data_IF_129794347843
#
_entry.id   IF_129794347843
#
_cell.length_a   1.000
_cell.length_b   1.000
_cell.length_c   1.000
_cell.angle_alpha   90.00
_cell.angle_beta   90.00
_cell.angle_gamma   90.00
#
_symmetry.space_group_name_H-M   'P 1'
#
loop_
_entity.id
_entity.type
_entity.pdbx_description
1 polymer ?
#
# COMPACT_ATOMS: atom_id res chain seq x y z
N UNK A 1 -4.49 -7.40 -10.79
CA UNK A 1 -3.44 -8.17 -11.96
C UNK A 1 -2.04 -7.32 -11.32
N UNK A 2 -1.64 -6.31 -11.18
CA UNK A 2 -0.46 -5.43 -10.81
C UNK A 2 -0.32 -5.84 -9.50
N UNK A 3 -1.30 -5.33 -8.58
CA UNK A 3 -1.04 -6.08 -6.82
C UNK A 3 -0.70 -7.50 -7.02
N UNK A 4 -1.53 -7.67 -7.63
CA UNK A 4 -0.92 -10.12 -7.53
C UNK A 4 0.10 -10.28 -7.91
N UNK A 5 0.74 -9.31 -9.29
CA UNK A 5 2.21 -9.90 -9.49
C UNK A 5 2.89 -8.82 -8.36
N UNK A 6 2.78 -8.02 -7.94
CA UNK A 6 3.43 -7.81 -6.60
C UNK A 6 3.76 -8.80 -5.81
N UNK A 7 2.70 -9.31 -4.96
CA UNK A 7 2.62 -10.12 -4.09
C UNK A 7 3.19 -11.53 -4.59
N UNK A 8 3.22 -12.05 -6.06
CA UNK A 8 3.65 -13.33 -6.36
C UNK A 8 4.63 -12.73 -6.66
N UNK A 9 5.69 -11.48 -6.88
CA UNK A 9 7.29 -11.66 -6.94
C UNK A 9 8.17 -11.45 -5.58
N UNK A 10 7.07 -10.83 -4.48
CA UNK A 10 7.44 -11.10 -2.97
C UNK A 10 7.88 -12.42 -2.93
N UNK A 11 6.57 -13.09 -2.87
CA UNK A 11 6.53 -15.04 -3.24
C UNK A 11 8.07 -15.57 -3.27
N UNK A 12 8.10 -15.22 -5.04
CA UNK A 12 9.34 -15.85 -5.63
C UNK A 12 10.75 -15.39 -5.47
N UNK A 13 10.60 -14.41 -4.51
CA UNK A 13 12.10 -14.44 -3.49
C UNK A 13 12.56 -15.15 -2.62
N UNK A 14 11.18 -15.78 -2.29
CA UNK A 14 11.83 -16.94 -1.16
C UNK A 14 11.50 -16.31 -0.17
N UNK A 15 11.48 -17.29 1.17
CA UNK A 15 11.11 -17.30 2.70
C UNK A 15 12.54 -16.22 3.21
N UNK A 16 13.64 -16.68 2.69
CA UNK A 16 14.56 -15.59 3.27
C UNK A 16 14.47 -14.01 2.81
N UNK A 17 13.67 -13.33 2.03
CA UNK A 17 13.27 -12.34 1.58
C UNK A 17 12.71 -11.83 2.40
N UNK A 18 11.35 -12.49 2.15
CA UNK A 18 10.22 -12.21 2.60
C UNK A 18 10.25 -12.22 4.38
N UNK A 19 11.41 -12.99 5.25
CA UNK A 19 11.69 -12.25 6.57
C UNK A 19 12.27 -11.38 6.66
N UNK A 20 13.36 -11.01 6.13
CA UNK A 20 14.29 -9.69 6.25
C UNK A 20 13.10 -8.26 6.02
N UNK A 21 12.01 -8.46 4.95
CA UNK A 21 11.40 -7.03 4.76
C UNK A 21 10.34 -7.28 5.85
N UNK A 22 9.93 -8.30 6.39
CA UNK A 22 9.39 -8.30 7.86
C UNK A 22 9.56 -7.88 8.62
N UNK A 23 10.99 -8.44 9.07
CA UNK A 23 11.95 -7.99 9.90
C UNK A 23 12.00 -6.36 9.80
N UNK A 24 12.40 -6.38 8.60
CA UNK A 24 13.13 -4.54 8.60
C UNK A 24 11.74 -3.11 8.72
N UNK A 25 10.44 -4.12 8.61
CA UNK A 25 8.92 -3.32 9.43
C UNK A 25 8.68 -3.82 10.49
N UNK A 26 8.99 -4.89 11.71
CA UNK A 26 8.59 -5.63 12.53
C UNK A 26 8.38 -4.61 13.69
N UNK A 27 9.09 -2.99 13.65
CA UNK A 27 8.52 -1.86 14.24
C UNK A 27 7.50 -1.35 13.68
N UNK A 28 6.97 -0.49 14.66
CA UNK A 28 5.47 0.35 13.99
C UNK A 28 5.95 1.64 13.33
N UNK A 29 6.88 2.18 14.03
CA UNK A 29 7.79 3.34 13.48
C UNK A 29 8.46 2.98 12.30
N UNK A 30 8.88 1.65 11.90
CA UNK A 30 9.55 1.43 10.76
C UNK A 30 8.57 1.08 9.57
N UNK A 31 7.45 0.24 9.88
CA UNK A 31 6.26 0.08 9.00
C UNK A 31 5.60 1.90 8.38
N UNK A 32 5.44 2.68 9.94
CA UNK A 32 4.70 3.68 9.41
C UNK A 32 5.95 4.88 8.46
N UNK A 33 7.40 4.71 8.16
CA UNK A 33 8.44 5.16 7.48
C UNK A 33 8.31 4.57 6.52
N UNK A 34 8.37 2.81 6.11
CA UNK A 34 8.36 2.37 4.92
C UNK A 34 7.03 2.76 4.20
N UNK A 35 5.82 3.30 5.02
CA UNK A 35 4.35 3.79 4.31
C UNK A 35 4.84 5.11 3.81
N UNK A 36 5.10 5.75 4.45
CA UNK A 36 5.65 7.33 3.81
C UNK A 36 6.59 7.22 2.36
N UNK A 37 7.80 6.48 2.56
CA UNK A 37 8.44 5.87 1.62
C UNK A 37 8.30 5.83 0.18
N UNK A 38 7.12 4.67 0.55
CA UNK A 38 6.38 4.24 -0.73
C UNK A 38 6.18 5.07 -1.46
N UNK A 39 4.79 5.87 -0.53
CA UNK A 39 3.91 7.08 -0.93
C UNK A 39 4.77 8.14 -1.79
N UNK A 40 6.22 8.28 -0.92
CA UNK A 40 6.53 9.69 -1.70
C UNK A 40 7.10 8.88 -2.93
N UNK A 41 8.10 7.54 -3.45
CA UNK A 41 8.10 7.24 -4.32
C UNK A 41 7.14 6.90 -5.36
N UNK A 42 6.75 6.10 -5.27
CA UNK A 42 5.06 6.05 -5.93
C UNK A 42 4.14 7.36 -6.80
N UNK A 43 4.46 8.26 -5.70
CA UNK A 43 3.28 9.89 -5.72
C UNK A 43 1.73 9.36 -5.84
N UNK A 44 1.58 8.49 -5.10
CA UNK A 44 0.63 8.00 -4.90
C UNK A 44 -0.35 7.04 -4.01
N UNK A 45 -0.59 7.68 -2.96
CA UNK A 45 -1.34 6.94 -1.35
C UNK A 45 -2.12 6.20 -1.92
N UNK A 46 -3.11 5.82 -2.85
CA UNK A 46 -4.23 5.34 -3.17
C UNK A 46 -3.46 3.74 -3.53
N UNK A 47 -2.31 3.72 -4.50
CA UNK A 47 -1.52 2.55 -4.58
C UNK A 47 -0.94 2.13 -4.07
N UNK A 48 -0.51 2.49 -2.88
CA UNK A 48 0.50 2.45 -1.88
C UNK A 48 -0.38 2.02 -0.61
N UNK A 49 -1.36 2.41 -0.47
CA UNK A 49 -2.74 1.50 0.17
C UNK A 49 -3.04 0.07 -0.05
N UNK A 50 -3.70 0.04 -1.64
CA UNK A 50 -4.25 -0.69 -2.32
C UNK A 50 -3.16 -1.96 -2.80
N UNK A 51 -2.28 -1.23 -1.99
CA UNK A 51 -0.68 -2.49 -2.27
C UNK A 51 -0.55 -3.09 -1.23
N UNK A 52 -0.27 -2.62 0.28
CA UNK A 52 -0.42 -3.07 1.55
C UNK A 52 -1.93 -3.57 1.61
N UNK A 53 -3.15 -3.48 1.18
CA UNK A 53 -4.33 -4.28 1.42
C UNK A 53 -3.67 -5.24 0.55
N UNK A 54 -3.94 -5.14 -0.50
CA UNK A 54 -3.18 -6.45 -1.14
C UNK A 54 -2.27 -7.46 -0.66
N UNK A 55 -1.57 -6.75 0.26
CA UNK A 55 -0.44 -7.94 0.23
C UNK A 55 -1.04 -8.67 1.73
N UNK A 56 -1.92 -7.68 2.34
CA UNK A 56 -2.87 -8.23 4.05
C UNK A 56 -3.56 -9.60 3.14
N UNK A 57 -4.32 -9.25 2.11
CA UNK A 57 -5.04 -10.22 1.37
C UNK A 57 -4.80 -11.50 1.00
N UNK A 58 -3.26 -11.25 0.73
CA UNK A 58 -2.43 -12.34 0.15
C UNK A 58 -1.88 -13.39 1.26
N UNK A 59 -1.77 -12.66 2.38
CA UNK A 59 -1.48 -13.05 3.97
C UNK A 59 0.23 -13.42 3.88
N UNK A 60 0.96 -12.48 3.28
CA UNK A 60 1.87 -12.08 2.93
C UNK A 60 2.33 -10.93 4.19
N UNK A 61 1.41 -10.00 4.54
CA UNK A 61 1.63 -9.10 5.43
C UNK A 61 0.59 -8.79 6.45
N UNK A 62 1.51 -9.06 7.45
CA UNK A 62 0.35 -9.02 9.13
C UNK A 62 -0.35 -7.65 9.20
N UNK A 63 -1.60 -7.52 9.57
CA UNK A 63 -2.60 -6.48 10.19
C UNK A 63 -2.24 -5.61 10.58
N UNK A 64 -1.29 -6.25 11.96
CA UNK A 64 -0.66 -5.20 12.62
C UNK A 64 0.45 -4.38 12.11
N UNK A 65 0.85 -5.15 11.49
CA UNK A 65 2.02 -3.77 10.20
C UNK A 65 1.76 -3.36 9.57
N UNK A 66 0.58 -3.79 8.74
CA UNK A 66 -0.33 -2.94 7.47
C UNK A 66 -0.69 -1.55 7.88
N UNK A 67 -1.02 -1.42 9.41
CA UNK A 67 -2.00 0.12 9.84
C UNK A 67 -0.98 0.69 9.99
N UNK A 68 0.34 0.82 10.95
CA UNK A 68 1.38 1.88 10.56
C UNK A 68 1.34 2.08 9.57
N UNK A 69 1.54 1.19 8.52
CA UNK A 69 2.30 1.42 6.93
C UNK A 69 1.17 2.31 5.92
N UNK A 70 -0.28 2.42 6.50
CA UNK A 70 -1.13 2.87 6.07
C UNK A 70 -1.34 4.36 6.40
N UNK A 71 -0.95 4.12 8.19
CA UNK A 71 -1.44 5.83 8.22
C UNK A 71 0.42 6.34 7.64
N UNK A 72 1.24 5.87 7.44
CA UNK A 72 2.62 6.14 6.74
C UNK A 72 2.48 6.90 5.30
N UNK A 73 1.73 6.02 4.49
CA UNK A 73 0.92 6.32 3.36
C UNK A 73 0.67 7.58 3.36
N UNK A 74 -0.32 7.63 3.88
CA UNK A 74 -1.47 9.13 4.57
C UNK A 74 -0.36 10.23 4.18
N UNK A 75 0.68 9.95 5.35
CA UNK A 75 1.78 11.15 5.35
C UNK A 75 2.15 11.83 4.39
N UNK A 76 3.04 10.15 3.55
CA UNK A 76 3.82 10.32 2.23
C UNK A 76 2.78 11.56 1.21
N UNK A 77 1.46 11.22 1.27
CA UNK A 77 0.72 12.08 0.42
C UNK A 77 0.62 13.67 0.61
N UNK A 78 1.05 14.02 1.89
CA UNK A 78 0.71 15.38 2.15
C UNK A 78 2.61 16.31 1.81
N UNK A 79 3.42 15.06 2.39
CA UNK A 79 4.73 15.71 2.14
C UNK A 79 4.94 15.90 0.19
N UNK A 80 4.41 14.98 -0.24
CA UNK A 80 4.00 15.65 -1.99
C UNK A 80 4.11 16.49 -2.22
N UNK A 81 2.72 16.99 -1.86
CA UNK A 81 2.07 17.92 -2.31
C UNK A 81 2.83 19.29 -1.91
N UNK A 82 3.13 19.14 -0.23
CA UNK A 82 4.07 20.58 -0.03
C UNK A 82 5.31 20.25 -0.96
N UNK A 83 6.12 19.28 -1.12
CA UNK A 83 7.41 19.42 -2.14
C UNK A 83 6.71 20.11 -3.68
N UNK A 84 5.58 20.04 -4.31
CA UNK A 84 5.02 20.30 -4.89
C UNK A 84 4.41 22.05 -5.37
N UNK A 85 4.45 22.50 -4.02
CA UNK A 85 3.75 23.76 -3.77
C UNK A 85 5.26 24.94 -4.15
N UNK A 86 6.76 23.94 -3.54
CA UNK A 86 7.42 24.51 -4.03
C UNK A 86 7.87 24.66 -5.27
N UNK A 87 7.20 23.95 -6.32
CA UNK A 87 7.50 24.49 -8.02
C UNK A 87 7.19 25.55 -8.40
N UNK A 88 5.69 26.67 -7.47
CA UNK A 88 5.23 27.70 -7.07
C UNK A 88 5.94 28.79 -6.42
N UNK A 89 6.93 28.50 -5.92
CA UNK A 89 8.05 29.91 -5.16
C UNK A 89 8.83 30.54 -5.85
N UNK A 90 8.49 31.25 -7.24
CA UNK A 90 8.63 32.30 -7.66
C UNK A 90 7.79 33.00 -8.03
N UNK A 91 6.47 32.58 -7.83
CA UNK A 91 5.05 33.35 -7.68
C UNK A 91 4.36 33.74 -6.42
N UNK A 92 4.91 34.29 -5.72
CA UNK A 92 4.60 34.56 -3.83
C UNK A 92 3.16 34.31 -3.78
N UNK A 93 2.49 34.90 -4.92
CA UNK A 93 0.40 34.70 -4.10
C UNK A 93 0.34 33.13 -4.54
N UNK A 94 0.77 32.90 -5.51
CA UNK A 94 0.29 31.13 -5.92
C UNK A 94 0.92 30.30 -4.69
N UNK A 95 2.21 30.35 -4.46
CA UNK A 95 2.97 29.56 -3.39
C UNK A 95 2.36 29.56 -1.72
N UNK A 96 1.78 31.05 -1.20
CA UNK A 96 1.24 31.63 -0.12
C UNK A 96 -0.09 30.48 0.06
N UNK A 97 -1.09 30.48 -1.00
CA UNK A 97 -1.88 29.54 -1.07
C UNK A 97 -1.48 28.16 -1.23
N UNK A 98 -0.76 27.61 -2.24
CA UNK A 98 -0.80 26.00 -2.30
C UNK A 98 0.07 25.63 -1.19
N UNK A 99 1.10 26.89 -0.49
CA UNK A 99 1.73 26.00 0.29
C UNK A 99 1.47 25.73 2.15
N UNK A 100 -0.04 27.16 1.80
CA UNK A 100 -0.66 27.23 3.26
C UNK A 100 -1.82 25.96 3.05
N UNK A 101 -2.65 25.53 1.97
CA UNK A 101 -3.10 24.53 2.06
C UNK A 101 -2.37 23.19 2.03
N UNK A 102 -1.40 22.58 1.51
CA UNK A 102 -0.24 21.96 1.83
C UNK A 102 -0.05 21.66 3.10
N UNK A 103 0.53 22.22 3.87
CA UNK A 103 0.84 22.49 5.26
C UNK A 103 -0.17 21.84 6.12
N UNK A 104 -1.82 23.19 5.93
CA UNK A 104 -2.81 22.48 6.44
C UNK A 104 -2.77 21.11 6.67
N UNK A 105 -3.07 20.01 5.50
CA UNK A 105 -3.24 19.04 5.37
C UNK A 105 -1.93 18.21 5.89
N UNK A 106 -0.57 18.19 5.51
CA UNK A 106 0.08 18.03 6.56
C UNK A 106 0.07 18.11 8.01
N UNK A 107 -0.92 19.22 8.64
CA UNK A 107 -1.06 18.92 10.29
C UNK A 107 -1.76 17.69 10.56
N UNK A 108 -3.00 18.18 9.58
CA UNK A 108 -3.55 16.86 9.99
C UNK A 108 -3.76 15.70 10.30
N UNK A 109 -2.86 15.35 9.32
CA UNK A 109 -2.47 14.34 8.91
C UNK A 109 -1.00 13.77 9.97
N UNK A 110 -0.04 14.66 10.42
CA UNK A 110 0.54 14.56 11.58
C UNK A 110 -0.24 14.15 12.88
N UNK A 111 -0.95 15.07 13.25
CA UNK A 111 -1.95 15.05 14.26
C UNK A 111 -2.74 13.86 14.27
N UNK A 112 -3.19 13.37 13.56
CA UNK A 112 -4.07 11.79 13.30
C UNK A 112 -3.70 10.84 13.64
N UNK A 113 -2.05 10.42 13.18
CA UNK A 113 -0.96 9.88 13.70
C UNK A 113 -0.60 10.36 14.64
N UNK A 114 0.11 11.17 15.22
CA UNK A 114 0.22 11.25 16.47
C UNK A 114 -0.79 11.08 17.63
N UNK A 115 -2.26 10.92 17.44
CA UNK A 115 -3.00 10.51 18.20
C UNK A 115 -3.35 8.65 18.00
N UNK A 116 -3.21 8.72 16.46
CA UNK A 116 -3.93 7.44 16.72
C UNK A 116 -2.99 5.97 16.43
N UNK A 117 -1.52 6.54 16.22
CA UNK A 117 -0.60 5.59 16.47
C UNK A 117 -0.24 4.39 17.98
N UNK A 118 -0.09 6.08 18.95
CA UNK A 118 0.02 5.52 20.01
C UNK A 118 -1.18 4.89 20.74
N UNK A 119 -2.86 5.31 20.21
CA UNK A 119 -3.66 4.65 20.82
C UNK A 119 -3.98 3.21 20.03
N UNK A 120 -3.47 3.14 18.89
CA UNK A 120 -3.27 1.40 18.02
C UNK A 120 -2.49 0.89 18.94
N UNK A 121 -1.41 1.47 19.29
CA UNK A 121 -0.15 0.41 19.98
C UNK A 121 -0.71 -0.25 21.53
N UNK A 122 -1.34 0.79 22.18
CA UNK A 122 -1.72 0.66 23.78
C UNK A 122 -2.80 -0.30 23.29
N UNK A 123 -3.77 -0.12 22.23
CA UNK A 123 -5.59 -0.82 22.39
C UNK A 123 -5.77 -1.65 21.00
N UNK A 124 -4.61 -1.52 20.10
CA UNK A 124 -4.69 -2.33 18.98
C UNK A 124 -6.32 -2.39 18.34
N UNK A 125 -6.82 -0.47 18.45
CA UNK A 125 -8.66 -0.58 18.61
C UNK A 125 -8.92 -0.58 16.90
N UNK A 126 -7.77 0.21 15.76
CA UNK A 126 -8.04 0.09 14.63
C UNK A 126 -7.88 -1.38 13.94
N UNK A 127 -7.39 -2.39 14.48
CA UNK A 127 -7.01 -3.72 13.94
C UNK A 127 -7.83 -4.70 14.44
N UNK A 128 -8.75 -4.43 15.61
CA UNK A 128 -9.58 -5.08 16.36
C UNK A 128 -10.91 -4.55 15.32
N UNK A 129 -11.05 -3.14 14.83
CA UNK A 129 -12.23 -2.62 14.61
C UNK A 129 -12.22 -3.43 12.88
N UNK A 130 -11.07 -3.56 12.24
CA UNK A 130 -11.13 -4.01 10.72
C UNK A 130 -11.50 -5.44 11.09
N UNK A 131 -10.87 -6.15 12.39
CA UNK A 131 -11.22 -7.62 12.21
C UNK A 131 -12.46 -7.95 11.95
N UNK A 132 -12.99 -7.18 13.07
CA UNK A 132 -14.62 -7.21 13.64
C UNK A 132 -15.57 -7.36 12.38
N UNK A 133 -15.04 -5.85 11.79
CA UNK A 133 -15.78 -5.53 10.41
C UNK A 133 -15.76 -6.53 9.48
N UNK A 134 -14.20 -7.64 9.13
CA UNK A 134 -14.26 -8.39 8.15
C UNK A 134 -14.88 -9.66 8.84
N UNK A 135 -14.94 -9.94 9.97
CA UNK A 135 -15.49 -11.01 10.10
C UNK A 135 -17.41 -10.75 10.20
N UNK A 136 -17.77 -9.58 10.46
CA UNK A 136 -19.46 -9.19 10.56
C UNK A 136 -20.14 -9.47 9.22
N UNK A 137 -18.64 -8.65 7.99
CA UNK A 137 -19.01 -8.80 6.40
C UNK A 137 -19.02 -10.55 6.33
N UNK A 138 -18.36 -11.79 7.03
CA UNK A 138 -18.21 -12.70 6.16
C UNK A 138 -19.38 -13.71 6.96
N UNK A 139 -20.42 -13.46 8.03
CA UNK A 139 -21.41 -13.91 8.06
C UNK A 139 -22.83 -13.32 7.51
N UNK A 140 -22.34 -11.59 7.16
CA UNK A 140 -23.87 -11.56 6.07
C UNK A 140 -23.58 -11.58 4.67
N UNK A 141 -24.27 -12.33 3.87
CA UNK A 141 -24.56 -12.87 2.83
C UNK A 141 -22.99 -12.77 1.46
N UNK A 142 -22.27 -11.56 2.12
CA UNK A 142 -20.71 -11.93 1.12
C UNK A 142 -20.28 -13.19 1.24
N UNK A 143 -20.61 -14.43 2.01
CA UNK A 143 -20.41 -16.05 2.11
C UNK A 143 -20.95 -16.55 0.48
N UNK A 144 -21.22 -15.89 -0.54
CA UNK A 144 -21.39 -16.63 -1.84
C UNK A 144 -20.19 -16.32 -2.58
N UNK A 145 -18.99 -15.98 -1.87
CA UNK A 145 -17.37 -15.30 -2.44
C UNK A 145 -17.03 -16.60 -1.39
N UNK A 146 -17.02 -18.10 -1.15
CA UNK A 146 -15.81 -18.98 -0.72
C UNK A 146 -14.30 -17.99 -1.23
N UNK A 147 -13.41 -18.22 -0.13
CA UNK A 147 -12.21 -17.62 -0.27
C UNK A 147 -11.31 -18.06 -1.50
N UNK A 148 -11.93 -19.05 -2.04
CA UNK A 148 -10.93 -20.13 -3.13
C UNK A 148 -11.67 -19.65 -4.28
N UNK A 149 -13.07 -19.08 -4.67
CA UNK A 149 -13.16 -19.63 -5.82
C UNK A 149 -14.40 -17.60 -6.12
N UNK A 150 -13.60 -16.57 -6.66
CA UNK A 150 -14.16 -15.57 -6.86
C UNK A 150 -13.78 -15.94 -8.61
N UNK A 151 -14.57 -15.29 -9.68
CA UNK A 151 -14.51 -15.44 -10.59
C UNK A 151 -13.31 -14.44 -11.18
N UNK A 152 -13.18 -13.38 -10.56
CA UNK A 152 -12.58 -11.82 -10.76
C UNK A 152 -11.26 -12.42 -10.04
N UNK A 153 -11.00 -13.15 -9.49
CA UNK A 153 -9.40 -13.61 -8.53
C UNK A 153 -8.93 -14.64 -9.66
N UNK A 154 -9.67 -15.69 -10.21
CA UNK A 154 -9.42 -16.80 -11.21
C UNK A 154 -9.09 -15.83 -12.13
N UNK A 155 -9.65 -15.29 -12.89
CA UNK A 155 -9.39 -13.64 -13.97
C UNK A 155 -8.43 -13.41 -13.68
N UNK A 156 -8.16 -12.82 -12.51
CA UNK A 156 -6.79 -12.28 -12.00
C UNK A 156 -5.47 -13.30 -11.73
N UNK A 157 -5.24 -14.31 -11.79
CA UNK A 157 -4.79 -15.31 -11.53
C UNK A 157 -3.88 -16.10 -13.19
N UNK A 158 -5.13 -16.21 -13.59
CA UNK A 158 -4.79 -16.28 -15.06
C UNK A 158 -3.33 -16.15 -15.83
N UNK A 159 -3.24 -14.49 -15.79
CA UNK A 159 -1.96 -13.77 -16.08
C UNK A 159 -0.60 -13.70 -15.55
N UNK A 160 -0.77 -14.18 -14.07
CA UNK A 160 0.22 -14.18 -13.01
C UNK A 160 0.52 -15.27 -12.92
N UNK A 161 -0.42 -16.95 -12.98
CA UNK A 161 0.11 -18.11 -13.34
C UNK A 161 0.99 -18.62 -14.77
N UNK A 162 0.49 -17.79 -15.65
CA UNK A 162 1.44 -17.58 -16.96
C UNK A 162 2.91 -16.93 -16.82
N UNK A 163 2.97 -16.09 -15.56
CA UNK A 163 4.43 -15.93 -15.78
C UNK A 163 5.12 -16.33 -15.31
N UNK A 164 4.66 -16.90 -13.69
CA UNK A 164 5.04 -17.90 -13.02
C UNK A 164 5.63 -18.93 -13.87
N UNK A 165 4.97 -19.30 -14.51
CA UNK A 165 5.15 -20.79 -15.37
C UNK A 165 6.26 -20.05 -16.68
N UNK A 166 6.76 -19.41 -17.12
CA UNK A 166 7.67 -19.01 -17.57
C UNK A 166 8.93 -18.40 -17.13
N UNK A 167 9.18 -18.19 -15.95
CA UNK A 167 10.29 -17.68 -15.29
C UNK A 167 10.29 -18.84 -13.87
N UNK A 168 11.71 -19.42 -14.16
CA UNK A 168 12.48 -20.26 -13.00
C UNK A 168 11.83 -19.02 -11.61
N UNK A 169 11.73 -20.14 -10.06
CA UNK A 169 11.49 -19.13 -9.21
C UNK A 169 12.79 -18.67 -8.85
N UNK A 170 13.13 -17.71 -8.79
CA UNK A 170 14.41 -17.15 -8.30
C UNK A 170 13.78 -15.61 -8.42
N UNK A 171 15.23 -14.75 -7.41
CA UNK A 171 15.46 -13.19 -6.77
C UNK A 171 15.50 -12.43 -8.38
N UNK A 172 15.79 -13.04 -9.37
CA UNK A 172 15.63 -12.89 -11.02
C UNK A 172 14.08 -12.55 -11.65
N UNK A 173 13.40 -13.64 -11.22
CA UNK A 173 11.99 -13.57 -11.65
C UNK A 173 10.74 -12.57 -10.81
N UNK A 174 11.61 -12.52 -8.96
CA UNK A 174 11.04 -11.53 -8.16
C UNK A 174 10.81 -10.37 -8.70
N UNK A 175 12.22 -10.17 -9.20
CA UNK A 175 12.18 -8.49 -9.13
C UNK A 175 11.85 -8.30 -10.49
N UNK A 176 11.15 -8.88 -11.98
CA UNK A 176 10.64 -8.86 -12.70
C UNK A 176 9.60 -9.07 -12.66
N UNK A 177 8.48 -9.77 -11.83
CA UNK A 177 7.30 -9.57 -11.40
C UNK A 177 7.17 -8.20 -10.41
N UNK A 178 7.63 -7.91 -9.78
CA UNK A 178 7.35 -6.98 -9.15
C UNK A 178 7.70 -5.39 -9.91
N UNK A 179 8.79 -5.75 -11.27
CA UNK A 179 8.65 -3.97 -12.37
C UNK A 179 7.47 -4.31 -12.85
N UNK A 180 7.44 -5.66 -13.61
CA UNK A 180 6.10 -5.86 -13.99
C UNK A 180 4.61 -5.06 -13.13
N UNK A 181 4.47 -5.46 -12.21
CA UNK A 181 3.42 -5.32 -11.53
C UNK A 181 3.27 -3.58 -10.96
N UNK A 182 4.49 -3.02 -10.78
CA UNK A 182 4.59 -1.81 -10.71
C UNK A 182 4.08 -1.06 -12.11
N UNK A 183 4.84 -1.83 -12.92
CA UNK A 183 4.76 -0.86 -14.46
C UNK A 183 2.99 -0.69 -14.84
N UNK A 184 2.27 -2.06 -14.36
CA UNK A 184 1.11 -2.06 -14.34
C UNK A 184 -0.23 -0.94 -13.71
N UNK A 185 0.76 -0.97 -12.69
CA UNK A 185 -0.39 -0.12 -11.65
C UNK A 185 -0.19 1.71 -12.51
N UNK A 186 1.14 1.45 -12.92
CA UNK A 186 1.45 2.93 -13.21
C UNK A 186 0.54 3.34 -14.34
N UNK A 187 0.64 2.49 -15.32
CA UNK A 187 0.12 2.19 -16.05
C UNK A 187 -1.79 2.46 -16.83
N UNK A 188 -1.67 1.68 -15.70
CA UNK A 188 -3.27 1.95 -15.33
C UNK A 188 -3.92 3.36 -14.68
N UNK A 189 -3.44 3.76 -13.82
CA UNK A 189 -2.51 5.28 -13.64
C UNK A 189 -2.71 6.20 -14.47
N UNK A 190 -2.26 6.02 -15.43
CA UNK A 190 -1.86 6.95 -16.45
C UNK A 190 -3.14 6.74 -17.68
N UNK A 191 -3.67 5.84 -17.37
CA UNK A 191 -4.96 5.85 -18.38
C UNK A 191 -6.30 6.51 -17.63
N UNK A 192 -6.16 6.01 -16.38
CA UNK A 192 -7.07 6.92 -16.00
C UNK A 192 -7.25 8.54 -15.71
N UNK A 193 -5.91 8.76 -15.55
CA UNK A 193 -5.82 10.54 -14.74
C UNK A 193 -5.85 11.28 -16.11
N UNK A 194 -5.77 10.65 -17.67
CA UNK A 194 -5.86 11.07 -18.93
C UNK A 194 -7.36 10.82 -19.66
N UNK A 195 -8.05 10.25 -19.06
CA UNK A 195 -9.74 10.03 -19.16
C UNK A 195 -10.38 11.32 -18.30
#
# INVERSE_FOLDING_TARGET
VGVALLAGGIAAMGRGFQAALLESVSHPLSGLSAGVLATILVQSSSVSTSTIVGMVGAGTLPLALAVPMIMGANIGTTITNTLASLGSIRRSDEFRRAFAAATMHDFFNLLAVAVLLPLELATGVLRRAASTLTEFFRDTTFSAAQPGSSPIRDAVKLPVGWIETLLEPGRAAGLLMLALGLGLIFLALAVITRS
#
